data_IF_961402837698
#
_entry.id   IF_961402837698
#
_cell.length_a   1.000
_cell.length_b   1.000
_cell.length_c   1.000
_cell.angle_alpha   90.00
_cell.angle_beta   90.00
_cell.angle_gamma   90.00
#
_symmetry.space_group_name_H-M   'P 1'
#
loop_
_entity.id
_entity.type
_entity.pdbx_description
1 polymer ?
#
# COMPACT_ATOMS: atom_id res chain seq x y z
N UNK A 1 31.62 0.68 2.55
CA UNK A 1 31.21 -0.35 3.16
C UNK A 1 29.90 -1.02 2.42
N UNK A 2 29.45 -1.86 2.82
CA UNK A 2 28.07 -2.63 2.39
C UNK A 2 26.76 -1.70 2.33
N UNK A 3 27.00 -0.95 3.68
CA UNK A 3 25.65 -0.12 3.88
C UNK A 3 25.80 1.51 2.91
N UNK A 4 27.17 1.82 2.38
CA UNK A 4 26.85 2.87 1.68
C UNK A 4 26.39 2.37 0.20
N UNK A 5 26.89 1.31 -0.34
CA UNK A 5 26.61 0.94 -1.45
C UNK A 5 25.02 0.79 -1.43
N UNK A 6 24.40 -0.23 -0.87
CA UNK A 6 22.74 -0.28 -0.55
C UNK A 6 22.43 1.23 -0.84
N UNK A 7 22.41 1.88 0.15
CA UNK A 7 21.91 3.38 0.19
C UNK A 7 22.40 4.49 -0.83
N UNK A 8 22.91 4.26 -1.94
CA UNK A 8 23.80 4.59 -2.99
C UNK A 8 22.46 3.87 -4.33
N UNK A 9 22.13 2.70 -4.28
CA UNK A 9 21.29 2.04 -5.12
C UNK A 9 19.61 2.36 -5.00
N UNK A 10 19.39 2.62 -3.38
CA UNK A 10 18.37 2.86 -3.38
C UNK A 10 18.11 4.66 -3.30
N UNK A 11 19.21 5.28 -3.57
CA UNK A 11 18.41 6.51 -3.95
C UNK A 11 18.50 6.50 -5.39
N UNK A 12 19.06 5.51 -5.84
CA UNK A 12 19.12 5.54 -7.66
C UNK A 12 17.69 5.46 -8.51
N UNK A 13 17.15 4.07 -7.47
CA UNK A 13 15.61 3.51 -7.32
C UNK A 13 14.59 4.88 -7.32
N UNK A 14 15.20 5.45 -6.23
CA UNK A 14 13.81 6.61 -6.05
C UNK A 14 14.04 7.70 -7.41
N UNK A 15 15.55 7.76 -8.14
CA UNK A 15 15.46 8.93 -9.14
C UNK A 15 14.41 8.11 -10.33
N UNK A 16 14.37 6.53 -10.57
CA UNK A 16 13.17 6.29 -11.46
C UNK A 16 11.77 6.26 -11.02
N UNK A 17 11.42 6.31 -9.50
CA UNK A 17 10.37 6.20 -8.64
C UNK A 17 9.64 7.51 -8.97
N UNK A 18 10.71 8.42 -9.36
CA UNK A 18 10.04 9.79 -9.57
C UNK A 18 9.71 10.42 -10.82
N UNK A 19 10.20 9.52 -11.73
CA UNK A 19 10.24 9.48 -13.27
C UNK A 19 8.89 7.94 -13.51
N UNK A 20 8.19 7.86 -12.65
CA UNK A 20 7.21 6.73 -12.58
C UNK A 20 8.14 5.52 -13.35
N UNK A 21 9.26 5.13 -13.51
CA UNK A 21 9.72 3.68 -13.89
C UNK A 21 9.85 2.63 -13.11
N UNK A 22 8.55 1.90 -12.50
CA UNK A 22 8.38 1.26 -11.62
C UNK A 22 9.58 -0.03 -11.72
N UNK A 23 9.43 -0.97 -12.96
CA UNK A 23 10.11 -1.57 -12.84
C UNK A 23 11.92 -1.50 -12.85
N UNK A 24 12.59 -0.40 -12.95
CA UNK A 24 13.53 -0.31 -12.72
C UNK A 24 13.84 0.00 -11.23
N UNK A 25 12.65 0.47 -10.78
CA UNK A 25 12.95 1.07 -9.38
C UNK A 25 12.54 0.10 -8.22
N UNK A 26 11.62 -1.31 -9.16
CA UNK A 26 11.66 -1.88 -8.27
C UNK A 26 13.33 -3.31 -8.19
N UNK A 27 13.49 -3.15 -9.34
CA UNK A 27 14.97 -3.84 -9.35
C UNK A 27 16.16 -3.10 -8.49
N UNK A 28 15.91 -1.95 -8.52
CA UNK A 28 17.07 -1.35 -7.54
C UNK A 28 16.90 -1.40 -6.19
N UNK A 29 15.08 -1.51 -5.81
CA UNK A 29 14.92 -1.55 -4.12
C UNK A 29 14.99 -2.67 -3.82
N UNK A 30 15.14 -4.23 -4.81
CA UNK A 30 15.17 -5.51 -4.67
C UNK A 30 16.91 -5.22 -3.86
N UNK A 31 17.57 -4.93 -4.72
CA UNK A 31 19.22 -4.87 -4.53
C UNK A 31 19.56 -4.04 -3.11
N UNK A 32 18.76 -3.48 -3.38
CA UNK A 32 19.73 -2.63 -1.92
C UNK A 32 19.16 -3.58 -0.64
N UNK A 33 17.88 -3.82 -0.67
CA UNK A 33 17.25 -4.80 -0.01
C UNK A 33 17.96 -5.88 0.21
N UNK A 34 18.75 -6.71 -0.68
CA UNK A 34 19.61 -7.93 -0.94
C UNK A 34 20.43 -7.98 -0.27
N UNK A 35 21.07 -6.41 -0.01
CA UNK A 35 22.43 -5.93 0.32
C UNK A 35 22.29 -5.67 2.23
N UNK A 36 21.01 -5.22 2.59
CA UNK A 36 20.44 -5.52 3.97
C UNK A 36 19.06 -5.98 4.36
N UNK A 37 18.92 -7.10 4.66
CA UNK A 37 18.10 -7.62 4.58
C UNK A 37 16.90 -7.28 5.61
N UNK A 38 17.53 -6.28 6.64
CA UNK A 38 16.49 -5.87 7.71
C UNK A 38 15.75 -4.44 7.23
N UNK A 39 16.29 -3.67 6.42
CA UNK A 39 16.18 -2.29 5.81
C UNK A 39 14.66 -1.96 5.48
N UNK A 40 13.55 -1.52 6.78
CA UNK A 40 12.29 -1.73 6.72
C UNK A 40 11.99 -0.26 5.76
N UNK A 41 12.96 0.52 5.53
CA UNK A 41 12.72 1.51 4.88
C UNK A 41 12.50 1.41 2.94
N UNK A 42 13.75 0.00 2.77
CA UNK A 42 13.27 -0.43 1.57
C UNK A 42 12.64 -1.00 1.03
N UNK A 43 12.34 -1.92 2.18
CA UNK A 43 10.88 -2.69 1.65
C UNK A 43 9.51 -1.76 1.66
N UNK A 44 9.86 -0.79 2.48
CA UNK A 44 8.13 0.38 2.08
C UNK A 44 8.33 0.74 0.32
N UNK A 45 9.55 1.08 0.25
CA UNK A 45 9.33 1.74 -1.57
C UNK A 45 9.58 0.95 -2.47
N UNK A 46 9.97 -0.60 -2.11
CA UNK A 46 10.15 -1.74 -2.85
C UNK A 46 8.67 -2.02 -3.04
N UNK A 47 7.47 -2.27 -1.61
CA UNK A 47 6.07 -2.96 -2.39
C UNK A 47 5.22 -1.76 -2.57
N UNK A 48 5.53 -0.50 -2.47
CA UNK A 48 5.23 0.55 -2.74
C UNK A 48 5.09 0.79 -4.19
N UNK A 49 6.20 0.74 -4.99
CA UNK A 49 6.70 0.66 -6.56
C UNK A 49 5.82 -0.75 -7.04
N UNK A 50 6.14 -2.06 -6.52
CA UNK A 50 5.17 -3.28 -7.21
C UNK A 50 4.07 -2.99 -7.23
N UNK A 51 3.11 -2.44 -6.07
CA UNK A 51 2.07 -1.80 -6.07
C UNK A 51 1.49 -0.57 -6.81
N UNK A 52 2.80 0.57 -7.27
CA UNK A 52 2.56 1.06 -8.63
C UNK A 52 2.60 0.65 -10.03
N UNK A 53 3.59 -0.17 -9.78
CA UNK A 53 3.80 -1.40 -11.22
C UNK A 53 1.95 -2.16 -11.20
N UNK A 54 1.90 -2.56 -10.70
CA UNK A 54 0.11 -3.15 -10.64
C UNK A 54 -0.18 -2.94 -11.14
N UNK A 55 -0.80 -1.26 -10.84
CA UNK A 55 -1.84 -0.36 -11.64
C UNK A 55 -1.67 -0.28 -13.19
N UNK A 56 -0.81 -0.56 -13.73
CA UNK A 56 -0.05 -0.30 -14.98
C UNK A 56 -0.42 -1.63 -15.62
N UNK A 57 -0.29 -2.82 -15.25
CA UNK A 57 -0.74 -4.03 -15.98
C UNK A 57 -1.84 -4.84 -16.02
N UNK A 58 -2.26 -5.77 -16.77
CA UNK A 58 -3.37 -6.38 -16.72
C UNK A 58 -3.28 -7.64 -15.37
N UNK A 59 -4.63 -8.55 -16.09
CA UNK A 59 -4.89 -9.82 -15.19
C UNK A 59 -3.96 -11.14 -15.71
N UNK A 60 -3.54 -10.94 -17.26
CA UNK A 60 -2.40 -11.77 -17.93
C UNK A 60 -0.95 -11.47 -17.68
N UNK A 61 -0.04 -12.61 -17.21
CA UNK A 61 0.81 -12.71 -17.20
C UNK A 61 1.23 -13.60 -17.10
N UNK A 62 2.72 -13.96 -18.03
CA UNK A 62 3.36 -14.98 -18.38
C UNK A 62 4.34 -15.76 -17.63
N UNK A 63 4.78 -14.98 -15.97
CA UNK A 63 5.05 -15.80 -14.71
C UNK A 63 4.24 -15.76 -13.76
N UNK A 64 4.11 -16.66 -12.96
CA UNK A 64 3.09 -16.68 -11.95
C UNK A 64 3.94 -16.27 -10.62
N UNK A 65 3.20 -16.05 -9.64
CA UNK A 65 3.81 -16.02 -8.39
C UNK A 65 3.41 -16.36 -7.08
N UNK A 66 3.49 -17.39 -6.22
CA UNK A 66 3.36 -18.32 -5.07
C UNK A 66 2.31 -17.55 -4.31
N UNK A 67 1.04 -18.09 -4.17
CA UNK A 67 0.25 -17.66 -3.03
C UNK A 67 0.28 -17.16 -1.89
N UNK A 68 1.09 -18.17 -1.30
CA UNK A 68 2.18 -17.46 0.05
C UNK A 68 2.95 -16.98 -0.54
N UNK A 69 3.75 -16.11 -1.07
CA UNK A 69 4.97 -15.08 -1.02
C UNK A 69 5.52 -14.42 0.37
N UNK A 70 6.78 -14.89 0.26
CA UNK A 70 7.63 -14.11 1.36
C UNK A 70 8.58 -13.29 0.56
N UNK A 71 9.15 -12.67 1.73
CA UNK A 71 10.25 -11.36 0.83
C UNK A 71 11.48 -12.03 0.37
N UNK A 72 11.61 -13.05 0.37
CA UNK A 72 12.71 -13.81 0.29
C UNK A 72 12.56 -14.19 -1.40
N UNK A 73 11.06 -14.71 -1.67
CA UNK A 73 10.62 -15.08 -2.87
C UNK A 73 10.24 -13.58 -3.88
N UNK A 74 10.21 -12.49 -3.33
CA UNK A 74 10.54 -11.70 -4.11
C UNK A 74 11.64 -10.96 -4.48
N UNK A 75 12.47 -11.41 -3.40
CA UNK A 75 14.32 -11.18 -3.14
C UNK A 75 14.89 -11.86 -4.95
N UNK A 76 14.07 -12.86 -4.99
CA UNK A 76 15.14 -14.47 -6.09
C UNK A 76 14.26 -14.04 -7.38
N UNK A 77 13.79 -12.58 -7.56
CA UNK A 77 12.91 -12.11 -8.81
C UNK A 77 14.10 -12.02 -9.59
N UNK A 78 13.90 -12.02 -10.94
CA UNK A 78 14.66 -11.40 -12.36
C UNK A 78 14.19 -10.21 -12.68
N UNK A 79 14.36 -9.53 -13.24
CA UNK A 79 13.68 -8.19 -13.73
C UNK A 79 12.98 -8.51 -14.89
N UNK A 80 12.91 -9.44 -15.69
CA UNK A 80 12.20 -10.13 -16.93
C UNK A 80 11.28 -10.76 -16.02
N UNK A 81 11.50 -11.32 -14.83
CA UNK A 81 9.75 -12.35 -14.28
C UNK A 81 8.80 -11.02 -13.89
N UNK A 82 9.68 -10.37 -13.35
CA UNK A 82 8.75 -9.02 -12.32
C UNK A 82 8.16 -8.53 -13.58
N UNK A 83 8.62 -8.38 -14.85
CA UNK A 83 8.29 -7.67 -16.53
C UNK A 83 7.16 -8.79 -16.93
N UNK A 84 7.59 -9.79 -16.64
CA UNK A 84 6.28 -10.73 -16.63
C UNK A 84 4.82 -11.03 -15.89
N UNK A 85 5.12 -10.57 -14.87
CA UNK A 85 3.83 -10.89 -14.07
C UNK A 85 2.57 -10.07 -13.90
N UNK A 86 1.70 -11.22 -13.84
CA UNK A 86 0.50 -10.07 -14.12
C UNK A 86 -0.42 -9.05 -12.57
N UNK A 87 -0.99 -8.35 -12.66
CA UNK A 87 -1.64 -7.47 -11.80
C UNK A 87 -1.78 -8.18 -9.93
N UNK A 88 -2.20 -9.39 -10.12
CA UNK A 88 -2.60 -10.04 -8.65
C UNK A 88 -1.34 -10.47 -8.02
N UNK A 89 -0.36 -10.90 -8.97
CA UNK A 89 0.95 -11.34 -8.77
C UNK A 89 1.59 -10.53 -8.09
N UNK A 90 1.99 -9.11 -9.28
CA UNK A 90 2.43 -7.76 -8.35
C UNK A 90 1.81 -7.33 -7.01
N UNK A 91 0.51 -8.01 -6.98
CA UNK A 91 0.06 -7.15 -5.88
C UNK A 91 0.38 -8.40 -4.46
N UNK A 92 0.22 -9.61 -4.81
CA UNK A 92 1.07 -10.28 -3.41
C UNK A 92 2.76 -10.18 -3.32
N UNK A 93 3.37 -10.17 -4.22
CA UNK A 93 4.47 -9.33 -4.45
C UNK A 93 4.67 -8.02 -3.08
N UNK A 94 4.35 -6.98 -3.56
CA UNK A 94 3.52 -5.88 -2.56
C UNK A 94 3.34 -6.43 -0.94
N UNK A 95 2.40 -6.92 -1.17
CA UNK A 95 1.98 -7.71 0.24
C UNK A 95 3.01 -8.45 1.42
N UNK A 96 3.98 -9.45 0.89
CA UNK A 96 5.05 -10.46 1.27
C UNK A 96 5.69 -8.97 1.68
N UNK A 97 6.20 -8.16 0.95
CA UNK A 97 7.15 -7.22 1.10
C UNK A 97 7.01 -6.16 2.38
N UNK A 98 5.50 -5.62 2.79
CA UNK A 98 5.04 -4.80 3.48
C UNK A 98 4.62 -5.08 4.57
N UNK A 99 4.30 -6.72 4.55
CA UNK A 99 4.02 -7.44 5.06
C UNK A 99 5.20 -8.02 6.20
N UNK A 100 6.44 -7.91 5.87
CA UNK A 100 7.42 -8.05 6.38
C UNK A 100 8.12 -6.59 7.14
N UNK A 101 7.81 -5.75 6.28
CA UNK A 101 7.74 -4.53 6.90
C UNK A 101 7.41 -4.15 7.89
N UNK A 102 6.57 -4.28 8.16
CA UNK A 102 5.61 -4.27 9.18
C UNK A 102 5.82 -5.43 10.07
N UNK A 103 6.60 -6.46 9.96
CA UNK A 103 6.58 -7.44 10.93
C UNK A 103 8.11 -6.72 11.71
N UNK A 104 9.29 -6.11 10.98
CA UNK A 104 10.45 -5.88 11.40
C UNK A 104 10.54 -4.60 12.52
N UNK A 105 9.26 -3.61 11.80
CA UNK A 105 9.05 -2.08 12.52
C UNK A 105 7.59 -2.23 12.82
N UNK A 106 6.54 -2.88 13.73
CA UNK A 106 5.35 -2.91 13.92
C UNK A 106 4.75 -2.31 14.75
N UNK A 107 5.65 -0.71 15.30
CA UNK A 107 4.79 -0.01 15.88
C UNK A 107 5.33 1.53 14.68
N UNK A 108 5.83 1.12 13.75
CA UNK A 108 6.15 1.76 12.67
C UNK A 108 4.59 2.09 12.00
N UNK A 109 4.01 3.39 12.15
CA UNK A 109 2.65 3.14 11.29
C UNK A 109 2.40 3.66 9.81
N UNK A 110 3.35 3.85 9.29
CA UNK A 110 3.58 3.80 7.60
C UNK A 110 3.65 2.87 7.12
N UNK A 111 3.51 1.81 8.17
CA UNK A 111 4.05 0.48 7.81
C UNK A 111 2.73 -0.22 7.28
N UNK A 112 2.04 -0.12 8.31
CA UNK A 112 0.67 -0.61 8.68
C UNK A 112 -0.89 0.11 8.09
N UNK A 113 -0.04 1.37 7.52
CA UNK A 113 -0.81 2.78 6.39
C UNK A 113 -1.06 2.44 5.16
N UNK A 114 0.10 1.79 5.07
CA UNK A 114 0.81 1.32 3.46
C UNK A 114 0.79 -0.06 3.40
N UNK A 115 0.12 -1.22 3.97
CA UNK A 115 -0.63 -1.80 3.94
C UNK A 115 -1.85 -2.00 3.71
N UNK A 116 -2.57 -0.97 4.57
CA UNK A 116 -4.13 -0.92 4.45
C UNK A 116 -4.22 0.02 2.43
N UNK A 117 -3.55 0.70 2.08
CA UNK A 117 -3.34 1.01 0.84
C UNK A 117 -3.35 0.16 -0.13
N UNK A 118 -2.10 -0.59 0.31
CA UNK A 118 -2.17 -2.19 -0.68
C UNK A 118 -3.48 -2.50 -0.80
N UNK A 119 -4.08 -3.12 0.18
CA UNK A 119 -5.33 -3.73 0.51
C UNK A 119 -6.75 -2.59 -0.16
N UNK A 120 -7.02 -1.66 -0.18
CA UNK A 120 -7.87 -0.78 -0.78
C UNK A 120 -7.45 -0.53 -2.47
N UNK A 121 -6.42 -0.74 -2.93
CA UNK A 121 -5.79 -0.40 -4.20
C UNK A 121 -6.47 -2.09 -5.10
N UNK A 122 -5.86 -3.29 -3.62
CA UNK A 122 -6.26 -4.64 -4.30
C UNK A 122 -7.95 -4.66 -4.62
N UNK A 123 -8.82 -4.12 -3.92
CA UNK A 123 -10.23 -4.34 -4.04
C UNK A 123 -10.80 -3.41 -5.07
N UNK A 124 -10.33 -2.10 -5.65
CA UNK A 124 -10.57 -1.80 -6.59
C UNK A 124 -10.12 -2.25 -7.51
N UNK A 125 -9.02 -2.41 -7.85
CA UNK A 125 -8.80 -3.30 -9.20
C UNK A 125 -9.27 -5.08 -9.36
N UNK A 126 -9.90 -5.14 -8.34
CA UNK A 126 -10.56 -6.84 -8.58
C UNK A 126 -12.27 -6.52 -9.09
N UNK A 127 -11.79 -7.23 -9.86
CA UNK A 127 -13.36 -7.52 -10.31
C UNK A 127 -13.84 -8.62 -9.70
N UNK A 128 -13.46 -9.23 -8.88
CA UNK A 128 -14.28 -10.25 -8.25
C UNK A 128 -14.90 -9.57 -6.81
N UNK A 129 -16.31 -9.48 -6.96
CA UNK A 129 -16.81 -9.08 -5.45
C UNK A 129 -16.46 -9.75 -3.95
N UNK A 130 -15.68 -11.27 -4.10
CA UNK A 130 -15.73 -11.86 -3.41
C UNK A 130 -14.16 -11.11 -2.57
N UNK A 131 -13.30 -11.25 -3.40
CA UNK A 131 -11.81 -10.75 -3.18
C UNK A 131 -11.90 -9.39 -3.12
N UNK A 132 -13.04 -8.61 -3.57
CA UNK A 132 -13.21 -6.86 -3.47
C UNK A 132 -13.63 -6.47 -1.41
N UNK A 133 -14.57 -7.64 -1.23
CA UNK A 133 -15.05 -7.58 -0.12
C UNK A 133 -13.65 -8.05 1.09
N UNK A 134 -13.11 -9.00 1.07
CA UNK A 134 -12.00 -9.33 1.61
C UNK A 134 -10.61 -8.74 2.25
N UNK A 135 -10.17 -8.01 0.43
CA UNK A 135 -9.36 -6.48 0.33
C UNK A 135 -9.84 -5.59 1.26
N UNK A 136 -11.31 -5.07 1.18
CA UNK A 136 -11.86 -3.77 2.26
C UNK A 136 -11.72 -4.14 3.49
N UNK A 137 -11.78 -6.04 3.93
CA UNK A 137 -11.59 -6.03 5.53
C UNK A 137 -10.20 -5.94 6.19
N UNK A 138 -9.51 -6.50 4.89
CA UNK A 138 -7.86 -6.29 5.24
C UNK A 138 -7.46 -4.95 5.84
N UNK A 139 -8.23 -3.90 4.41
CA UNK A 139 -7.93 -2.66 4.68
C UNK A 139 -8.35 -2.03 5.75
N UNK A 140 -9.65 -2.25 6.27
CA UNK A 140 -9.86 -1.59 7.33
C UNK A 140 -9.21 -2.21 8.67
N UNK A 141 -9.28 -3.52 8.84
CA UNK A 141 -8.06 -3.83 9.93
C UNK A 141 -7.17 -3.23 10.38
N UNK A 142 -5.88 -3.04 9.02
CA UNK A 142 -4.98 -2.52 8.92
C UNK A 142 -4.74 -0.87 9.10
N UNK A 143 -6.20 -0.34 9.11
CA UNK A 143 -6.11 0.55 8.95
C UNK A 143 -6.93 1.01 10.95
N UNK A 144 -7.68 0.32 11.62
CA UNK A 144 -7.37 -0.43 12.71
C UNK A 144 -6.41 0.08 13.92
N UNK A 145 -5.47 -0.83 13.42
CA UNK A 145 -4.44 -0.65 14.21
C UNK A 145 -3.24 0.34 13.88
N UNK A 146 -3.54 1.25 12.42
CA UNK A 146 -2.84 2.08 11.94
C UNK A 146 -3.39 3.22 13.07
N UNK A 147 -4.84 3.71 13.37
CA UNK A 147 -5.22 4.57 14.18
C UNK A 147 -4.86 4.35 15.53
N UNK A 148 -4.81 3.44 16.02
CA UNK A 148 -4.24 2.83 17.04
C UNK A 148 -2.75 3.27 17.36
N UNK A 149 -2.33 3.31 16.60
CA UNK A 149 -0.54 3.26 16.70
C UNK A 149 -0.12 5.11 17.23
N UNK A 150 -1.05 5.86 16.20
CA UNK A 150 -1.04 7.29 15.94
C UNK A 150 -2.36 7.93 16.01
N UNK A 151 -3.12 8.14 17.10
CA UNK A 151 -4.72 8.39 17.28
C UNK A 151 -4.63 9.55 17.01
N UNK A 152 -3.87 10.54 16.45
CA UNK A 152 -4.19 11.88 16.74
C UNK A 152 -3.55 12.54 15.18
N UNK A 153 -3.18 11.85 14.18
CA UNK A 153 -2.96 11.47 12.55
C UNK A 153 -4.42 12.05 12.30
N UNK A 154 -4.98 12.93 11.83
CA UNK A 154 -6.20 13.25 11.14
C UNK A 154 -6.38 12.23 9.41
N UNK A 155 -4.89 12.60 8.82
CA UNK A 155 -4.85 11.66 7.50
C UNK A 155 -5.51 10.24 7.99
N UNK A 156 -5.19 9.62 9.00
CA UNK A 156 -5.69 8.28 8.66
C UNK A 156 -6.89 7.86 9.53
N UNK A 157 -7.39 8.61 9.85
CA UNK A 157 -8.94 9.09 9.93
C UNK A 157 -9.85 8.86 8.85
N UNK A 158 -9.54 9.57 8.01
CA UNK A 158 -9.68 10.13 6.16
C UNK A 158 -9.72 8.73 5.66
N UNK A 159 -8.41 8.38 5.53
CA UNK A 159 -7.59 6.87 4.56
C UNK A 159 -9.03 5.28 5.66
N UNK A 160 -9.24 5.40 6.65
CA UNK A 160 -10.17 4.88 7.10
C UNK A 160 -11.59 4.68 7.23
N UNK A 161 -12.24 6.13 7.12
CA UNK A 161 -13.03 6.29 6.61
C UNK A 161 -13.51 5.90 4.70
N UNK A 162 -12.65 6.53 4.35
CA UNK A 162 -12.66 6.37 2.68
C UNK A 162 -12.62 4.61 2.79
N UNK A 163 -11.99 3.61 3.02
CA UNK A 163 -11.93 1.92 3.63
C UNK A 163 -12.95 1.82 3.80
N UNK A 164 -14.30 2.50 5.00
CA UNK A 164 -15.53 1.92 5.05
C UNK A 164 -16.68 2.30 4.18
N UNK A 165 -16.18 3.34 3.53
CA UNK A 165 -17.72 4.05 2.61
C UNK A 165 -16.92 3.31 1.29
N UNK A 166 -15.84 2.56 0.34
CA UNK A 166 -15.78 1.59 -0.15
C UNK A 166 -16.29 0.13 -0.13
N UNK A 167 -16.23 -0.20 0.95
CA UNK A 167 -17.02 -1.18 2.01
C UNK A 167 -18.96 -0.91 1.84
N UNK A 168 -18.95 0.29 1.47
CA UNK A 168 -20.89 0.63 1.97
C UNK A 168 -21.16 1.19 3.55
N UNK A 169 -20.53 1.17 4.23
CA UNK A 169 -20.23 0.83 6.06
C UNK A 169 -20.12 2.69 6.27
N UNK A 170 -21.48 3.38 5.33
CA UNK A 170 -21.77 5.07 5.70
C UNK A 170 -21.43 5.90 6.97
N UNK A 171 -22.10 5.15 7.49
CA UNK A 171 -22.14 5.78 9.41
C UNK A 171 -20.78 5.60 9.19
N UNK A 172 -19.98 4.68 9.76
CA UNK A 172 -18.92 4.34 9.83
C UNK A 172 -17.74 5.36 8.99
N UNK A 173 -17.69 5.32 7.97
CA UNK A 173 -17.25 6.13 7.00
C UNK A 173 -17.46 7.79 7.71
N UNK A 174 -18.62 8.30 7.92
CA UNK A 174 -18.68 9.68 8.49
C UNK A 174 -18.65 9.74 9.50
N UNK A 175 -18.12 9.13 10.54
CA UNK A 175 -17.93 9.00 12.05
C UNK A 175 -16.06 8.84 11.87
N UNK A 176 -15.36 8.49 11.04
CA UNK A 176 -14.02 8.68 10.75
C UNK A 176 -13.46 10.03 10.17
N UNK A 177 -14.12 10.57 9.03
CA UNK A 177 -14.42 12.10 9.01
C UNK A 177 -14.68 13.14 10.27
N UNK A 178 -15.75 12.42 10.73
CA UNK A 178 -16.29 13.81 12.11
C UNK A 178 -15.03 13.56 12.96
N UNK A 179 -14.22 12.42 13.56
CA UNK A 179 -13.01 11.98 14.60
C UNK A 179 -11.93 12.86 13.45
N UNK A 180 -11.25 12.55 12.49
CA UNK A 180 -10.39 13.49 11.75
C UNK A 180 -10.52 15.27 12.09
N UNK A 181 -11.85 15.30 11.68
CA UNK A 181 -12.20 17.17 11.78
C UNK A 181 -11.85 17.28 13.14
N UNK A 182 -12.82 16.70 14.33
CA UNK A 182 -11.99 16.80 15.58
C UNK A 182 -10.50 17.15 16.04
N UNK A 183 -9.82 16.08 15.31
CA UNK A 183 -8.55 16.43 15.81
C UNK A 183 -7.75 17.34 14.85
N UNK A 184 -8.19 17.82 13.87
CA UNK A 184 -7.79 18.85 13.06
C UNK A 184 -8.62 19.60 12.20
N UNK A 185 -9.33 20.57 12.58
CA UNK A 185 -10.03 21.47 12.15
C UNK A 185 -9.86 22.46 10.80
N UNK A 186 -8.09 22.48 10.88
CA UNK A 186 -7.54 23.00 9.22
C UNK A 186 -7.10 21.97 8.36
N UNK A 187 -7.43 20.73 8.39
CA UNK A 187 -7.25 19.49 7.77
C UNK A 187 -8.03 19.68 6.04
N UNK A 188 -7.79 20.75 4.93
CA UNK A 188 -8.28 20.86 4.35
C UNK A 188 -9.24 19.26 3.23
N UNK A 189 -8.41 18.51 3.50
CA UNK A 189 -8.96 17.05 2.92
C UNK A 189 -9.83 16.70 3.50
N UNK A 190 -10.77 16.80 4.56
CA UNK A 190 -10.92 16.15 5.49
C UNK A 190 -12.89 16.96 5.16
N UNK A 191 -12.78 18.25 4.57
CA UNK A 191 -13.76 18.94 4.19
C UNK A 191 -14.00 18.53 2.65
N UNK A 192 -12.78 18.21 2.32
CA UNK A 192 -13.25 17.83 0.50
C UNK A 192 -13.72 16.19 0.49
N UNK A 193 -13.46 15.26 1.32
CA UNK A 193 -14.38 14.22 1.57
C UNK A 193 -15.89 14.22 2.08
N UNK A 194 -15.67 14.80 3.29
CA UNK A 194 -17.52 15.08 3.99
C UNK A 194 -18.13 15.62 2.74
N UNK A 195 -18.09 16.54 2.07
CA UNK A 195 -18.77 17.30 1.24
C UNK A 195 -18.95 16.47 -0.13
N UNK A 196 -18.19 15.36 -0.31
CA UNK A 196 -18.27 14.58 -1.19
C UNK A 196 -19.38 13.38 -0.83
N UNK A 197 -19.07 12.54 0.55
CA UNK A 197 -19.62 11.56 1.29
C UNK A 197 -21.16 12.49 1.21
N UNK A 198 -21.56 13.74 1.47
CA UNK A 198 -23.12 14.36 1.85
C UNK A 198 -23.24 14.84 0.43
N UNK A 199 -22.91 15.35 -0.69
CA UNK A 199 -23.45 15.19 -2.39
C UNK A 199 -23.95 14.00 -2.80
N UNK A 200 -22.96 12.79 -2.55
CA UNK A 200 -23.57 11.28 -2.64
C UNK A 200 -24.80 10.75 -1.87
N UNK A 201 -25.14 11.02 -0.35
CA UNK A 201 -25.61 10.94 0.33
C UNK A 201 -27.31 11.42 -0.13
N UNK A 202 -27.45 12.83 -0.31
CA UNK A 202 -28.12 13.39 -1.11
C UNK A 202 -28.95 12.94 -2.14
N UNK A 203 -27.99 12.44 -3.09
CA UNK A 203 -28.76 11.80 -4.50
C UNK A 203 -29.92 10.47 -4.60
N UNK A 204 -29.67 10.24 -3.15
CA UNK A 204 -30.28 8.71 -3.21
C UNK A 204 -31.37 8.78 -1.89
#
# INVERSE_FOLDING_TARGET
TALVRADVIYKQGQQFDSQRNWLSSVELYRRALAARTTEDHYMLFLGRALLEQAKTVGNEGAYPFPENATVDDVLALAPEQVQGMNRTDLLRAAEAVLREAQRINPLNTDHTANLSRLYRTWADLSSDPAIKQAMLDESIAEYDMAVQLSPNAAHLWNEKGNAHLARGEEDLAEAAYTHSLALDPLFEQTYLLLADFYDRRQRY
#
